data_IF_937670451461
#
_entry.id   IF_937670451461
#
_cell.length_a   1.000
_cell.length_b   1.000
_cell.length_c   1.000
_cell.angle_alpha   90.00
_cell.angle_beta   90.00
_cell.angle_gamma   90.00
#
_symmetry.space_group_name_H-M   'P 1'
#
loop_
_entity.id
_entity.type
_entity.pdbx_description
1 polymer ?
#
# COMPACT_ATOMS: atom_id res chain seq x y z
N UNK A 1 -4.56 18.50 -8.69
CA UNK A 1 -4.80 17.11 -9.69
C UNK A 1 -5.95 16.45 -8.87
N UNK A 2 -6.99 16.41 -10.26
CA UNK A 2 -8.15 15.39 -9.80
C UNK A 2 -7.92 14.19 -10.91
N UNK A 3 -8.43 12.97 -9.93
CA UNK A 3 -8.17 11.46 -10.32
C UNK A 3 -9.94 11.04 -11.40
N UNK A 4 -9.64 10.21 -11.71
CA UNK A 4 -11.01 9.69 -12.35
C UNK A 4 -11.84 8.98 -11.53
N UNK A 5 -11.43 8.76 -10.15
CA UNK A 5 -12.42 7.74 -9.47
C UNK A 5 -12.72 9.55 -8.65
N UNK A 6 -12.57 10.81 -8.43
CA UNK A 6 -12.86 12.10 -7.70
C UNK A 6 -11.78 12.10 -7.00
N UNK A 7 -10.85 12.16 -6.26
CA UNK A 7 -9.55 12.21 -5.04
C UNK A 7 -9.11 13.39 -5.99
N UNK A 8 -8.67 14.56 -5.20
CA UNK A 8 -7.85 15.58 -4.99
C UNK A 8 -6.35 15.34 -4.41
N UNK A 9 -5.58 15.78 -5.59
CA UNK A 9 -4.44 15.74 -4.86
C UNK A 9 -3.60 17.35 -5.15
N UNK A 10 -3.26 17.83 -3.80
CA UNK A 10 -3.06 19.52 -3.79
C UNK A 10 -1.56 19.45 -4.51
N UNK A 11 -1.33 20.09 -5.56
CA UNK A 11 0.27 20.30 -6.05
C UNK A 11 1.03 20.96 -4.92
N UNK A 12 2.50 20.27 -4.75
CA UNK A 12 3.33 20.31 -3.78
C UNK A 12 3.89 22.05 -4.33
N UNK A 13 4.12 22.42 -5.55
CA UNK A 13 4.41 23.91 -5.94
C UNK A 13 3.66 23.94 -7.08
N UNK A 14 3.82 25.58 -7.17
CA UNK A 14 2.68 26.40 -7.63
C UNK A 14 3.20 26.31 -9.12
N UNK A 15 2.44 26.06 -10.60
CA UNK A 15 3.24 26.13 -11.38
C UNK A 15 2.75 27.23 -12.62
N UNK A 16 3.88 27.87 -13.01
CA UNK A 16 3.74 29.34 -13.18
C UNK A 16 3.24 28.70 -15.17
N UNK A 17 2.40 29.73 -15.83
CA UNK A 17 2.42 29.41 -17.55
C UNK A 17 3.29 30.35 -18.11
N UNK A 18 4.56 30.01 -17.95
CA UNK A 18 5.41 31.11 -18.32
C UNK A 18 5.82 30.83 -20.20
N UNK A 19 6.04 29.59 -20.40
CA UNK A 19 6.86 28.88 -21.58
C UNK A 19 5.33 28.46 -22.72
N UNK A 20 5.49 28.08 -23.70
CA UNK A 20 4.89 27.53 -24.90
C UNK A 20 4.26 26.29 -23.88
N UNK A 21 2.79 26.18 -24.73
CA UNK A 21 1.94 24.74 -24.01
C UNK A 21 2.57 24.08 -23.79
N UNK A 22 3.06 23.15 -24.74
CA UNK A 22 3.67 21.86 -24.48
C UNK A 22 4.99 21.91 -23.75
N UNK A 23 5.41 22.76 -23.66
CA UNK A 23 6.87 22.81 -22.33
C UNK A 23 6.13 23.32 -20.69
N UNK A 24 5.13 23.92 -21.15
CA UNK A 24 4.35 24.22 -19.39
C UNK A 24 3.52 22.59 -19.69
N UNK A 25 2.76 22.15 -20.23
CA UNK A 25 2.20 20.99 -20.12
C UNK A 25 2.82 19.41 -19.39
N UNK A 26 4.40 19.38 -19.81
CA UNK A 26 5.13 18.85 -19.35
C UNK A 26 5.89 19.25 -17.93
N UNK A 27 5.93 20.45 -17.97
CA UNK A 27 6.14 20.94 -16.41
C UNK A 27 4.87 20.53 -15.42
N UNK A 28 3.59 20.09 -16.06
CA UNK A 28 2.71 20.05 -14.66
C UNK A 28 2.64 18.40 -14.82
N UNK A 29 2.77 18.10 -15.65
CA UNK A 29 2.91 16.42 -15.38
C UNK A 29 4.35 15.70 -14.96
N UNK A 30 5.39 16.68 -15.09
CA UNK A 30 6.58 16.69 -13.90
C UNK A 30 5.93 16.73 -12.31
N UNK A 31 5.51 18.13 -12.09
CA UNK A 31 5.03 18.05 -10.90
C UNK A 31 4.33 17.31 -9.97
N UNK A 32 3.15 16.53 -11.33
CA UNK A 32 1.69 15.78 -11.05
C UNK A 32 3.04 14.22 -9.89
N UNK A 33 3.96 13.83 -10.90
CA UNK A 33 4.51 12.65 -10.42
C UNK A 33 5.83 12.99 -9.37
N UNK A 34 6.05 14.18 -9.40
CA UNK A 34 6.93 14.38 -7.73
C UNK A 34 5.77 14.59 -6.74
N UNK A 35 4.33 15.10 -6.72
CA UNK A 35 3.47 15.43 -5.77
C UNK A 35 3.27 13.94 -5.26
N UNK A 36 2.81 13.01 -6.27
CA UNK A 36 2.64 11.93 -6.23
C UNK A 36 3.71 10.98 -5.34
N UNK A 37 5.00 11.34 -5.68
CA UNK A 37 5.73 10.43 -5.53
C UNK A 37 5.80 10.58 -3.27
N UNK A 38 6.01 11.95 -3.47
CA UNK A 38 5.90 12.68 -2.14
C UNK A 38 4.82 11.77 -1.44
N UNK A 39 3.54 12.37 -1.58
CA UNK A 39 2.41 11.49 -0.67
C UNK A 39 1.94 10.56 -0.51
N UNK A 40 3.47 9.33 -1.62
CA UNK A 40 3.45 7.65 -1.57
C UNK A 40 4.34 7.68 -0.58
N UNK A 41 5.39 8.37 -0.39
CA UNK A 41 6.61 8.62 0.81
C UNK A 41 6.13 8.49 2.57
N UNK A 42 5.05 9.84 2.36
CA UNK A 42 4.51 10.16 3.20
C UNK A 42 3.14 8.87 3.79
N UNK A 43 2.10 8.35 2.90
CA UNK A 43 1.45 7.79 3.51
C UNK A 43 1.99 6.20 4.11
N UNK A 44 3.24 5.71 3.59
CA UNK A 44 4.05 4.97 3.88
C UNK A 44 4.77 5.00 5.27
N UNK A 45 4.93 6.39 5.44
CA UNK A 45 5.83 6.67 6.68
C UNK A 45 4.54 6.42 8.00
N UNK A 46 3.04 7.11 7.53
CA UNK A 46 2.31 7.44 8.62
C UNK A 46 1.83 6.04 8.76
N UNK A 47 1.70 5.12 7.74
CA UNK A 47 1.33 3.73 8.12
C UNK A 47 1.94 3.00 9.31
N UNK A 48 2.94 3.20 9.45
CA UNK A 48 4.01 2.71 10.97
C UNK A 48 4.03 3.62 12.08
N UNK A 49 4.15 4.80 11.20
CA UNK A 49 4.89 5.96 12.71
C UNK A 49 3.41 6.88 13.09
N UNK A 50 2.30 6.22 12.51
CA UNK A 50 0.83 7.17 13.39
C UNK A 50 0.30 6.18 13.91
N UNK A 51 0.27 6.22 15.29
CA UNK A 51 -1.38 5.84 16.04
C UNK A 51 -2.66 6.12 15.20
N UNK A 52 -2.64 5.50 14.57
CA UNK A 52 -4.00 5.22 13.91
C UNK A 52 -4.73 4.19 13.69
N UNK A 53 -6.73 3.78 13.23
CA UNK A 53 -7.01 2.28 12.63
C UNK A 53 -6.06 1.96 11.20
N UNK A 54 -6.24 0.98 10.60
CA UNK A 54 -6.16 0.97 9.22
C UNK A 54 -6.93 1.87 8.81
N UNK A 55 -8.51 1.19 9.06
CA UNK A 55 -9.51 2.22 8.39
C UNK A 55 -8.98 3.77 8.41
N UNK A 56 -8.64 4.52 9.79
CA UNK A 56 -8.95 5.73 9.45
C UNK A 56 -7.88 6.37 8.88
N UNK A 57 -6.70 5.65 8.43
CA UNK A 57 -5.64 5.67 7.65
C UNK A 57 -5.87 5.47 6.20
N UNK A 58 -6.87 4.93 6.09
CA UNK A 58 -7.44 4.87 4.62
C UNK A 58 -7.97 5.63 4.09
N UNK A 59 -8.58 6.54 4.79
CA UNK A 59 -9.83 6.94 4.90
C UNK A 59 -8.87 8.62 4.57
N UNK A 60 -8.03 9.01 5.54
CA UNK A 60 -7.00 9.96 5.45
C UNK A 60 -6.26 9.87 4.29
N UNK A 61 -6.10 9.07 3.46
CA UNK A 61 -4.82 9.31 2.59
C UNK A 61 -5.39 8.93 1.20
N UNK A 62 -5.27 9.21 -0.20
CA UNK A 62 -5.53 8.88 -1.80
C UNK A 62 -5.13 7.45 -1.60
N UNK A 63 -6.29 6.93 -2.26
CA UNK A 63 -6.64 5.45 -2.38
C UNK A 63 -5.37 4.62 -3.34
N UNK A 64 -4.72 5.63 -4.01
CA UNK A 64 -3.46 5.02 -5.01
C UNK A 64 -2.83 5.25 -3.95
N UNK A 65 -2.55 5.92 -2.83
CA UNK A 65 -0.99 6.25 -1.86
C UNK A 65 -1.34 4.73 -1.09
N UNK A 66 -2.88 4.95 -0.85
CA UNK A 66 -3.07 3.20 0.43
C UNK A 66 -2.91 2.17 -0.62
N UNK A 67 -3.11 1.96 -1.57
CA UNK A 67 -2.51 0.86 -2.38
C UNK A 67 -0.93 0.72 -2.37
N UNK A 68 -0.04 1.01 -2.77
CA UNK A 68 1.10 1.19 -3.39
C UNK A 68 1.68 1.21 -1.43
N UNK A 69 1.17 1.89 -0.53
CA UNK A 69 1.98 1.29 0.60
C UNK A 69 1.73 0.44 1.35
N UNK A 70 0.24 -0.44 1.42
CA UNK A 70 -0.09 -1.79 1.47
C UNK A 70 0.95 -2.85 0.56
N UNK A 71 0.95 -2.65 -0.50
CA UNK A 71 2.24 -3.55 -1.32
C UNK A 71 3.30 -3.68 -0.80
N UNK A 72 4.11 -2.55 -0.10
CA UNK A 72 5.64 -2.04 0.22
C UNK A 72 5.52 -3.28 1.64
N UNK A 73 4.40 -2.66 2.56
CA UNK A 73 4.42 -3.46 3.96
C UNK A 73 4.53 -5.03 3.58
N UNK A 74 3.24 -5.08 3.09
CA UNK A 74 2.91 -6.51 3.09
C UNK A 74 4.15 -7.25 2.65
N UNK A 75 4.98 -7.02 1.29
CA UNK A 75 6.27 -7.35 1.43
C UNK A 75 7.23 -7.84 2.29
N UNK A 76 7.56 -6.16 2.61
CA UNK A 76 8.20 -6.34 3.90
C UNK A 76 7.85 -7.12 4.79
N UNK A 77 6.79 -7.51 5.75
CA UNK A 77 6.32 -8.65 6.70
C UNK A 77 5.96 -9.76 6.12
N UNK A 78 6.15 -10.45 4.57
CA UNK A 78 6.18 -11.71 4.17
C UNK A 78 7.86 -11.77 4.29
N UNK A 79 8.51 -10.90 3.92
CA UNK A 79 10.00 -10.89 3.70
C UNK A 79 10.58 -11.27 5.54
N UNK A 80 10.24 -10.29 6.55
CA UNK A 80 10.67 -11.05 7.53
C UNK A 80 10.24 -11.66 8.25
N UNK A 81 8.42 -12.40 7.88
CA UNK A 81 8.02 -13.46 8.38
C UNK A 81 8.93 -14.51 8.04
N UNK A 82 9.50 -14.83 7.24
CA UNK A 82 10.22 -15.99 6.18
C UNK A 82 11.88 -15.92 6.70
N UNK A 83 12.18 -14.65 7.05
CA UNK A 83 13.76 -14.61 7.72
C UNK A 83 13.68 -15.33 9.16
N UNK A 84 12.00 -14.90 9.97
CA UNK A 84 12.18 -15.28 11.14
C UNK A 84 12.04 -17.15 10.89
N UNK A 85 11.26 -17.58 10.07
CA UNK A 85 11.02 -18.84 10.09
C UNK A 85 12.76 -19.34 9.51
N UNK A 86 13.39 -19.00 8.53
CA UNK A 86 15.08 -19.50 8.67
C UNK A 86 15.47 -19.77 9.68
N UNK A 87 15.51 -18.78 10.66
CA UNK A 87 16.22 -18.42 12.53
C UNK A 87 15.48 -19.63 13.01
N UNK A 88 14.72 -20.38 12.73
CA UNK A 88 13.72 -21.32 13.35
C UNK A 88 12.40 -21.60 14.18
N UNK A 89 11.94 -20.20 13.55
CA UNK A 89 10.87 -19.35 14.30
C UNK A 89 9.67 -19.93 13.00
N UNK A 90 9.48 -21.43 12.93
CA UNK A 90 8.68 -22.28 12.32
C UNK A 90 6.95 -21.37 12.13
N UNK A 91 6.41 -20.97 13.51
CA UNK A 91 5.29 -20.27 13.89
C UNK A 91 4.88 -19.42 12.85
N UNK A 92 6.19 -18.28 12.75
CA UNK A 92 6.32 -17.14 12.33
C UNK A 92 5.07 -17.05 11.15
N UNK A 93 5.17 -17.44 10.30
CA UNK A 93 3.85 -17.60 8.76
C UNK A 93 2.71 -17.80 9.64
N UNK A 94 2.42 -18.72 10.38
CA UNK A 94 1.26 -18.28 10.78
C UNK A 94 0.84 -17.16 11.55
N UNK A 95 1.65 -16.89 12.24
CA UNK A 95 1.40 -15.68 13.08
C UNK A 95 0.81 -14.51 12.00
N UNK A 96 1.73 -14.35 11.03
CA UNK A 96 1.38 -13.71 10.04
C UNK A 96 0.08 -13.70 9.26
N UNK A 97 -0.40 -14.84 9.05
CA UNK A 97 -1.96 -15.27 8.29
C UNK A 97 -2.93 -15.16 9.38
N UNK A 98 -2.68 -14.95 10.53
CA UNK A 98 -3.77 -14.77 11.81
C UNK A 98 -3.67 -13.28 11.71
N UNK A 99 -2.89 -12.17 11.65
CA UNK A 99 -2.81 -10.51 11.42
C UNK A 99 -3.41 -10.28 10.08
N UNK A 100 -2.95 -11.35 9.23
CA UNK A 100 -4.16 -10.72 8.01
C UNK A 100 -5.16 -10.55 7.81
N UNK A 101 -5.84 -12.20 8.46
CA UNK A 101 -7.25 -12.27 8.73
C UNK A 101 -7.77 -11.07 9.54
N UNK A 102 -7.66 -10.58 10.67
CA UNK A 102 -7.63 -9.92 11.48
C UNK A 102 -7.80 -8.21 10.62
N UNK A 103 -6.94 -7.93 10.04
CA UNK A 103 -7.15 -7.07 8.90
C UNK A 103 -8.47 -7.22 7.97
N UNK A 104 -8.53 -8.13 7.62
CA UNK A 104 -9.29 -8.38 6.34
C UNK A 104 -10.65 -8.38 6.98
N UNK A 105 -11.02 -8.67 8.71
CA UNK A 105 -12.14 -8.87 9.25
C UNK A 105 -12.69 -7.24 9.35
N UNK A 106 -11.46 -6.08 9.86
CA UNK A 106 -11.67 -5.10 10.24
C UNK A 106 -11.91 -4.23 9.28
N UNK A 107 -11.71 -4.56 7.98
CA UNK A 107 -12.15 -3.92 6.34
C UNK A 107 -13.48 -4.37 5.83
N UNK A 108 -13.30 -5.35 6.06
CA UNK A 108 -15.06 -6.16 6.09
C UNK A 108 -16.18 -5.30 6.78
N UNK A 109 -15.77 -4.87 8.17
CA UNK A 109 -16.41 -4.18 9.33
C UNK A 109 -16.89 -2.36 8.69
N UNK A 110 -15.74 -2.51 8.15
CA UNK A 110 -16.15 -0.89 7.48
C UNK A 110 -16.87 -0.64 6.19
N UNK A 111 -16.42 -1.52 5.19
CA UNK A 111 -17.25 -1.80 4.17
C UNK A 111 -18.95 -2.06 3.67
N UNK A 112 -19.20 -2.81 5.30
CA UNK A 112 -20.55 -2.70 6.11
C UNK A 112 -21.06 -1.70 5.89
N UNK A 113 -20.48 -0.43 6.78
CA UNK A 113 -20.96 0.66 7.43
C UNK A 113 -21.26 1.64 6.27
N UNK A 114 -21.92 2.80 6.32
CA UNK A 114 -22.68 3.75 5.15
C UNK A 114 -21.35 4.78 5.22
N UNK A 115 -20.75 4.60 4.01
CA UNK A 115 -19.88 5.16 3.42
C UNK A 115 -19.75 5.76 2.09
N UNK A 116 -18.95 7.04 2.19
CA UNK A 116 -19.11 7.66 0.86
C UNK A 116 -18.86 7.10 -0.23
N UNK A 117 -19.14 7.64 -1.80
CA UNK A 117 -18.64 5.93 -3.00
C UNK A 117 -17.23 6.15 -3.29
N UNK A 118 -16.52 7.17 -3.08
CA UNK A 118 -14.67 7.23 -2.63
C UNK A 118 -14.32 6.65 -1.70
N UNK A 119 -14.51 6.43 -0.94
CA UNK A 119 -14.35 5.65 0.54
C UNK A 119 -14.56 4.43 0.51
N UNK A 120 -15.79 4.39 0.03
CA UNK A 120 -16.10 2.36 -0.25
C UNK A 120 -15.54 1.85 -1.09
N UNK A 121 -15.16 2.31 -2.53
CA UNK A 121 -14.21 2.32 -3.50
C UNK A 121 -12.82 2.02 -2.73
N UNK A 122 -12.19 3.13 -2.22
CA UNK A 122 -10.95 2.68 -1.22
C UNK A 122 -10.38 1.33 -0.46
N UNK A 123 -11.95 1.10 0.53
CA UNK A 123 -12.11 0.12 0.85
C UNK A 123 -11.93 -1.39 0.48
N UNK A 124 -12.67 -1.28 -0.27
CA UNK A 124 -13.05 -2.47 -1.41
C UNK A 124 -11.66 -3.18 -2.06
N UNK A 125 -11.04 -2.04 -2.95
CA UNK A 125 -9.68 -1.99 -3.03
C UNK A 125 -8.88 -2.80 -2.51
N UNK A 126 -8.85 -1.98 -1.38
CA UNK A 126 -7.70 -2.15 -0.20
C UNK A 126 -8.16 -3.94 0.35
N UNK A 127 -9.11 -3.94 0.55
CA UNK A 127 -9.45 -5.51 1.03
C UNK A 127 -9.13 -6.62 -0.26
N UNK A 128 -9.65 -6.27 -1.75
CA UNK A 128 -9.07 -7.58 -2.50
C UNK A 128 -7.84 -7.56 -2.65
N UNK A 129 -6.96 -6.28 -2.36
CA UNK A 129 -5.59 -6.34 -2.15
C UNK A 129 -5.02 -7.56 -1.21
N UNK A 130 -4.92 -7.59 -0.30
CA UNK A 130 -5.20 -7.96 1.44
C UNK A 130 -5.34 -9.26 1.03
N UNK A 131 -6.89 -9.43 -0.01
CA UNK A 131 -7.72 -10.93 -0.15
C UNK A 131 -6.41 -11.43 -0.43
N UNK A 132 -6.09 -11.36 -1.72
CA UNK A 132 -5.56 -12.04 -3.03
C UNK A 132 -4.08 -12.13 -2.38
N UNK A 133 -3.00 -11.48 -1.41
CA UNK A 133 -2.20 -11.78 -0.62
C UNK A 133 -2.05 -12.75 0.09
N UNK A 134 -2.69 -12.38 0.70
CA UNK A 134 -3.67 -13.55 1.73
C UNK A 134 -3.17 -15.40 0.98
N UNK A 135 -3.75 -15.44 0.10
CA UNK A 135 -3.58 -16.45 -0.92
C UNK A 135 -2.74 -17.10 -1.17
N UNK A 136 -1.47 -16.11 -1.60
CA UNK A 136 0.13 -16.44 -1.77
C UNK A 136 0.49 -16.93 -0.24
N UNK A 137 0.51 -16.12 0.70
CA UNK A 137 0.64 -16.61 2.08
C UNK A 137 0.36 -17.75 2.69
N UNK A 138 -1.04 -18.37 2.23
CA UNK A 138 -0.99 -19.75 2.27
C UNK A 138 -0.38 -20.84 1.72
N UNK A 139 -0.38 -19.75 0.48
CA UNK A 139 0.30 -21.42 -0.77
C UNK A 139 1.55 -21.46 0.05
N UNK A 140 2.62 -20.15 0.31
CA UNK A 140 3.55 -20.65 0.98
C UNK A 140 3.77 -21.24 1.70
N UNK A 141 2.74 -21.29 3.15
CA UNK A 141 2.90 -22.29 4.35
C UNK A 141 2.55 -23.94 4.20
N UNK A 142 1.73 -23.69 2.86
CA UNK A 142 1.36 -25.60 2.18
C UNK A 142 2.29 -25.98 1.78
N UNK A 143 3.49 -25.22 0.85
CA UNK A 143 4.30 -25.75 0.02
C UNK A 143 5.30 -25.64 0.59
N UNK A 144 5.65 -25.12 1.57
CA UNK A 144 7.00 -25.14 2.38
C UNK A 144 8.33 -24.73 1.62
N UNK A 145 8.06 -23.40 0.73
CA UNK A 145 9.17 -22.85 0.63
C UNK A 145 9.31 -21.73 1.10
N UNK A 146 10.62 -22.59 1.71
CA UNK A 146 11.08 -21.21 2.77
C UNK A 146 12.56 -20.79 2.66
N UNK A 147 13.52 -21.44 1.11
CA UNK A 147 14.60 -21.22 0.56
C UNK A 147 14.20 -19.65 0.15
N UNK A 148 14.69 -18.45 1.03
CA UNK A 148 15.39 -17.27 0.77
C UNK A 148 16.49 -16.89 0.36
N UNK A 149 17.24 -16.69 -0.92
CA UNK A 149 17.96 -16.60 -1.41
C UNK A 149 18.63 -15.43 -1.14
N UNK A 150 19.34 -14.68 -0.43
CA UNK A 150 19.74 -13.00 -0.41
C UNK A 150 20.45 -12.78 -1.65
N UNK A 151 20.93 -13.41 -2.26
CA UNK A 151 21.10 -12.75 -3.51
C UNK A 151 20.71 -12.34 -4.78
N UNK A 152 19.60 -12.67 -4.47
CA UNK A 152 18.22 -12.55 -5.51
C UNK A 152 18.08 -11.27 -5.43
N UNK A 153 18.57 -10.55 -4.33
CA UNK A 153 17.46 -8.93 -4.19
C UNK A 153 18.75 -8.06 -4.25
N UNK A 154 20.24 -8.07 -4.09
CA UNK A 154 20.99 -7.45 -4.54
C UNK A 154 21.29 -6.52 -6.22
N UNK A 155 20.61 -7.41 -7.08
CA UNK A 155 20.83 -6.58 -7.70
C UNK A 155 19.80 -5.04 -8.46
N UNK A 156 18.57 -5.11 -7.37
CA UNK A 156 17.81 -4.41 -7.24
C UNK A 156 17.43 -3.37 -6.47
N UNK A 157 18.50 -2.91 -5.82
CA UNK A 157 19.34 -1.88 -5.11
C UNK A 157 20.06 -0.79 -5.55
#
# INVERSE_FOLDING_TARGET
MVSKEGEMISFKNQIKMIKSVPIWMNSVVQEMKKTVKYIIKMSIYNYASVKQSCSDWIINHAGVCTLVACKIWWTAEVEYSLMQVNEGNLKAMKSLMYKVNDRLDELLLQIRNPLNITNRIKFINTFLLIFYGKSVVERLINERYFTFDPNILLPLL
#
